data_IF_348244089382
#
_entry.id   IF_348244089382
#
_cell.length_a   1.000
_cell.length_b   1.000
_cell.length_c   1.000
_cell.angle_alpha   90.00
_cell.angle_beta   90.00
_cell.angle_gamma   90.00
#
_symmetry.space_group_name_H-M   'P 1'
#
loop_
_entity.id
_entity.type
_entity.pdbx_description
1 polymer ?
#
# COMPACT_ATOMS: atom_id res chain seq x y z
N UNK A 1 34.01 -58.10 33.13
CA UNK A 1 32.94 -57.22 33.63
C UNK A 1 33.44 -55.73 33.17
N UNK A 2 32.75 -55.34 31.69
CA UNK A 2 33.23 -54.38 30.68
C UNK A 2 32.54 -52.74 31.63
N UNK A 3 33.25 -51.79 32.04
CA UNK A 3 33.29 -50.85 32.19
C UNK A 3 33.31 -50.08 31.27
N UNK A 4 32.64 -49.81 30.23
CA UNK A 4 32.70 -48.92 28.65
C UNK A 4 31.33 -48.52 28.76
N UNK A 5 30.70 -48.64 29.63
CA UNK A 5 28.85 -47.94 28.97
C UNK A 5 28.81 -45.99 29.64
N UNK A 6 29.30 -45.99 30.07
CA UNK A 6 29.12 -44.51 30.43
C UNK A 6 29.52 -43.28 29.31
N UNK A 7 30.80 -43.34 28.49
CA UNK A 7 31.17 -42.67 27.71
C UNK A 7 30.07 -42.59 26.39
N UNK A 8 29.79 -43.80 25.82
CA UNK A 8 29.03 -43.91 24.88
C UNK A 8 27.61 -43.21 24.90
N UNK A 9 27.23 -43.62 26.26
CA UNK A 9 25.68 -42.96 26.88
C UNK A 9 25.94 -41.42 26.49
N UNK A 10 26.75 -41.01 26.80
CA UNK A 10 27.22 -39.61 27.43
C UNK A 10 27.36 -38.79 26.00
N UNK A 11 28.08 -39.16 24.82
CA UNK A 11 28.03 -39.00 23.75
C UNK A 11 26.93 -39.07 22.71
N UNK A 12 25.60 -40.58 22.80
CA UNK A 12 24.20 -40.70 22.65
C UNK A 12 23.55 -39.45 23.09
N UNK A 13 23.59 -38.71 24.35
CA UNK A 13 22.81 -38.03 25.05
C UNK A 13 23.04 -36.60 24.49
N UNK A 14 24.50 -36.19 24.24
CA UNK A 14 24.75 -34.93 23.64
C UNK A 14 24.25 -34.63 22.03
N UNK A 15 24.33 -35.98 21.68
CA UNK A 15 23.91 -35.84 20.00
C UNK A 15 22.48 -35.82 19.94
N UNK A 16 21.46 -36.53 20.89
CA UNK A 16 20.41 -36.13 21.05
C UNK A 16 19.66 -34.73 21.68
N UNK A 17 20.28 -34.35 22.24
CA UNK A 17 20.08 -32.85 23.15
C UNK A 17 20.78 -31.80 21.87
N UNK A 18 21.81 -31.96 21.09
CA UNK A 18 22.01 -31.32 19.78
C UNK A 18 20.82 -31.03 19.11
N UNK A 19 20.61 -32.71 18.33
CA UNK A 19 19.34 -32.58 17.48
C UNK A 19 18.16 -31.73 18.04
N UNK A 20 17.57 -31.74 19.04
CA UNK A 20 16.37 -31.69 19.20
C UNK A 20 16.98 -29.64 19.33
N UNK A 21 17.57 -29.28 20.03
CA UNK A 21 18.19 -27.63 19.88
C UNK A 21 18.01 -27.52 18.31
N UNK A 22 19.15 -28.03 17.50
CA UNK A 22 18.77 -27.93 16.32
C UNK A 22 16.94 -28.01 15.57
N UNK A 23 16.40 -28.24 15.85
CA UNK A 23 15.22 -28.84 15.41
C UNK A 23 14.24 -27.50 15.79
N UNK A 24 14.57 -26.54 16.77
CA UNK A 24 14.28 -25.11 17.54
C UNK A 24 14.12 -23.89 16.18
N UNK A 25 14.74 -24.73 15.38
CA UNK A 25 15.22 -23.19 13.49
C UNK A 25 13.81 -22.86 13.50
N UNK A 26 13.50 -21.51 13.72
CA UNK A 26 12.54 -20.40 13.97
C UNK A 26 11.72 -20.62 12.87
N UNK A 27 10.14 -20.84 13.37
CA UNK A 27 9.04 -21.38 12.93
C UNK A 27 8.30 -20.17 12.51
N UNK A 28 9.16 -19.03 12.10
CA UNK A 28 8.62 -17.36 11.77
C UNK A 28 7.33 -17.52 10.65
N UNK A 29 6.17 -17.88 11.54
CA UNK A 29 5.16 -17.10 11.19
C UNK A 29 4.69 -15.92 10.58
N UNK A 30 4.55 -15.51 9.48
CA UNK A 30 4.45 -13.65 9.07
C UNK A 30 2.96 -14.08 9.12
N UNK A 31 2.59 -13.17 9.88
CA UNK A 31 0.90 -12.45 10.05
C UNK A 31 1.02 -11.51 8.67
N UNK A 32 0.33 -11.47 7.72
CA UNK A 32 -0.19 -10.73 6.87
C UNK A 32 -0.51 -9.45 7.54
N UNK A 33 -0.11 -7.78 7.68
CA UNK A 33 -0.42 -7.13 7.63
C UNK A 33 -2.04 -7.16 7.12
N UNK A 34 -2.98 -6.62 7.82
CA UNK A 34 -4.24 -6.15 6.92
C UNK A 34 -3.91 -4.65 6.53
N UNK A 35 -3.90 -5.12 5.19
CA UNK A 35 -4.03 -3.86 4.13
C UNK A 35 -5.63 -3.25 4.57
N UNK A 36 -5.99 -1.82 4.74
CA UNK A 36 -6.73 -1.68 5.04
C UNK A 36 -7.41 -1.50 3.13
N UNK A 37 -8.99 -1.56 3.24
CA UNK A 37 -9.64 -2.01 2.00
C UNK A 37 -9.23 0.01 0.94
N UNK A 38 -8.54 -0.48 -0.32
CA UNK A 38 -8.60 0.59 -1.08
C UNK A 38 -9.72 1.48 -1.40
N UNK A 39 -10.57 2.34 -0.23
CA UNK A 39 -11.35 3.45 -0.34
C UNK A 39 -11.07 4.03 -1.14
N UNK A 40 -12.24 4.01 -2.37
CA UNK A 40 -11.93 4.71 -3.88
C UNK A 40 -12.29 5.58 -3.77
N UNK A 41 -12.54 6.88 -2.89
CA UNK A 41 -12.87 8.18 -2.22
C UNK A 41 -11.49 8.66 -1.68
N UNK A 42 -10.46 7.58 -1.49
CA UNK A 42 -9.19 8.32 -1.30
C UNK A 42 -8.48 8.39 -2.04
N UNK A 43 -8.28 7.64 -3.21
CA UNK A 43 -7.66 8.48 -4.31
C UNK A 43 -8.10 9.68 -5.27
N UNK A 44 -7.16 10.33 -5.51
CA UNK A 44 -7.54 11.18 -6.00
C UNK A 44 -7.85 11.45 -7.48
N UNK A 45 -9.04 11.84 -7.57
CA UNK A 45 -9.79 11.55 -9.34
C UNK A 45 -8.59 12.02 -10.53
N UNK A 46 -8.78 11.07 -11.52
CA UNK A 46 -7.41 11.17 -12.40
C UNK A 46 -8.66 12.51 -13.68
N UNK A 47 -9.77 12.49 -13.31
CA UNK A 47 -10.37 13.63 -14.18
C UNK A 47 -11.15 14.41 -13.86
N UNK A 48 -11.38 15.95 -14.12
CA UNK A 48 -12.09 16.93 -13.42
C UNK A 48 -13.75 17.06 -14.39
N UNK A 49 -14.71 16.80 -13.38
CA UNK A 49 -15.51 17.39 -14.16
C UNK A 49 -15.73 19.20 -14.10
N UNK A 50 -16.17 19.86 -15.76
CA UNK A 50 -15.97 21.23 -15.68
C UNK A 50 -17.66 21.40 -14.90
N UNK A 51 -17.68 21.95 -14.43
CA UNK A 51 -19.09 23.04 -13.45
C UNK A 51 -18.70 24.53 -13.76
N UNK A 52 -20.15 25.28 -13.98
CA UNK A 52 -20.21 26.66 -14.26
C UNK A 52 -20.93 27.09 -13.02
N UNK A 53 -20.48 28.00 -12.56
CA UNK A 53 -21.47 29.12 -11.65
C UNK A 53 -22.49 29.94 -12.52
N UNK A 54 -23.20 30.09 -11.44
CA UNK A 54 -24.69 31.23 -12.34
C UNK A 54 -23.62 32.86 -13.13
N UNK A 55 -21.89 32.94 -13.04
CA UNK A 55 -21.83 33.82 -13.45
C UNK A 55 -21.31 33.40 -14.87
N UNK A 56 -21.20 31.82 -15.37
CA UNK A 56 -20.63 31.09 -16.48
C UNK A 56 -18.78 31.60 -16.21
N UNK A 57 -18.86 31.29 -15.24
CA UNK A 57 -16.95 30.64 -14.76
C UNK A 57 -17.03 29.23 -14.63
N UNK A 58 -16.21 28.91 -15.69
CA UNK A 58 -15.99 27.48 -15.11
C UNK A 58 -14.51 27.14 -13.59
N UNK A 59 -15.05 26.05 -13.19
CA UNK A 59 -14.54 25.87 -12.17
C UNK A 59 -14.39 24.26 -11.95
N UNK A 60 -13.42 24.00 -11.61
CA UNK A 60 -13.12 22.07 -11.83
C UNK A 60 -13.37 21.65 -10.42
N UNK A 61 -14.32 20.77 -10.13
CA UNK A 61 -14.69 20.16 -8.94
C UNK A 61 -13.68 19.51 -8.37
N UNK A 62 -13.59 18.53 -9.47
CA UNK A 62 -12.31 17.51 -8.35
C UNK A 62 -11.12 16.96 -9.34
N UNK A 63 -10.01 16.93 -9.20
CA UNK A 63 -8.39 16.39 -9.59
C UNK A 63 -7.63 16.61 -10.11
N UNK A 64 -6.58 17.18 -10.91
CA UNK A 64 -5.55 17.75 -10.53
C UNK A 64 -5.34 18.84 -12.20
N UNK A 65 -4.57 19.59 -11.46
CA UNK A 65 -4.44 21.32 -12.69
C UNK A 65 -5.32 22.68 -11.33
N UNK A 66 -5.39 23.90 -11.67
CA UNK A 66 -5.01 24.68 -10.94
C UNK A 66 -7.19 24.90 -10.73
N UNK A 67 -7.25 25.47 -9.80
CA UNK A 67 -8.95 25.49 -9.76
C UNK A 67 -9.54 26.41 -11.03
N UNK A 68 -9.02 26.89 -11.72
CA UNK A 68 -9.78 27.42 -13.03
C UNK A 68 -9.92 27.25 -14.32
N UNK A 69 -10.58 26.66 -14.72
CA UNK A 69 -11.16 26.60 -16.12
C UNK A 69 -10.51 28.20 -17.06
N UNK A 70 -9.98 27.79 -17.99
CA UNK A 70 -10.22 28.62 -19.05
C UNK A 70 -11.72 29.32 -19.45
N UNK A 71 -11.78 30.69 -19.63
CA UNK A 71 -13.27 31.07 -19.77
C UNK A 71 -13.37 30.75 -20.92
N UNK A 72 -14.37 30.27 -21.86
CA UNK A 72 -15.20 30.77 -23.36
C UNK A 72 -14.79 32.03 -23.05
N UNK A 73 -14.24 32.33 -24.42
CA UNK A 73 -14.63 33.93 -24.90
C UNK A 73 -15.74 34.36 -24.93
N UNK A 74 -16.03 35.59 -25.25
CA UNK A 74 -17.97 35.69 -24.79
C UNK A 74 -17.88 35.97 -26.91
N UNK A 75 -18.71 35.23 -27.13
CA UNK A 75 -18.76 35.74 -28.79
C UNK A 75 -19.71 37.09 -28.52
N UNK A 76 -19.85 38.36 -29.53
CA UNK A 76 -20.61 39.25 -29.47
C UNK A 76 -20.62 39.46 -31.00
N UNK A 77 -21.52 39.68 -31.37
CA UNK A 77 -21.73 40.18 -33.48
C UNK A 77 -20.83 41.38 -33.30
N UNK A 78 -20.79 42.28 -32.53
CA UNK A 78 -20.23 43.53 -33.15
C UNK A 78 -18.36 43.60 -33.05
N UNK A 79 -18.32 43.07 -31.54
CA UNK A 79 -16.72 42.64 -31.56
C UNK A 79 -15.64 41.70 -31.13
N UNK A 80 -16.81 40.61 -31.50
CA UNK A 80 -16.16 39.54 -32.01
C UNK A 80 -15.88 38.39 -30.58
N UNK A 81 -15.00 37.84 -30.71
CA UNK A 81 -14.41 36.23 -29.67
C UNK A 81 -13.58 37.47 -28.72
N UNK A 82 -14.06 37.32 -27.47
CA UNK A 82 -13.11 38.61 -26.26
C UNK A 82 -13.26 37.85 -24.97
#
# INVERSE_FOLDING_TARGET
>A
MARHAPWTTMIFATIIVACLLGLIVETAATIAQPKAPNFQYFERPKYRYPYYDENGRGKLLYGYGGPDLYQYKTFSALEGIH
#
